data_IF_691273771727
#
_entry.id   IF_691273771727
#
_cell.length_a   1.000
_cell.length_b   1.000
_cell.length_c   1.000
_cell.angle_alpha   90.00
_cell.angle_beta   90.00
_cell.angle_gamma   90.00
#
_symmetry.space_group_name_H-M   'P 1'
#
loop_
_entity.id
_entity.type
_entity.pdbx_description
1 polymer ?
#
# COMPACT_ATOMS: atom_id res chain seq x y z
N UNK A 1 -16.63 -34.86 3.52
CA UNK A 1 -17.28 -34.13 2.95
C UNK A 1 -16.88 -32.85 3.08
N UNK A 2 -16.34 -32.10 2.05
CA UNK A 2 -15.35 -30.57 1.74
C UNK A 2 -16.09 -29.42 2.29
N UNK A 3 -17.56 -29.60 2.45
CA UNK A 3 -18.50 -28.45 2.96
C UNK A 3 -17.83 -27.68 3.94
N UNK A 4 -17.65 -28.34 5.03
CA UNK A 4 -17.11 -27.27 6.09
C UNK A 4 -16.06 -26.73 6.31
N UNK A 5 -14.92 -27.16 5.52
CA UNK A 5 -13.89 -26.05 5.40
C UNK A 5 -13.87 -24.87 4.18
N UNK A 6 -15.36 -25.52 3.32
CA UNK A 6 -15.26 -24.39 2.07
C UNK A 6 -16.02 -22.95 3.14
N UNK A 7 -17.13 -23.24 3.98
CA UNK A 7 -17.94 -22.82 4.92
C UNK A 7 -16.97 -21.73 5.81
N UNK A 8 -15.86 -22.60 6.36
CA UNK A 8 -15.11 -21.74 7.48
C UNK A 8 -14.40 -20.70 6.66
N UNK A 9 -13.50 -21.37 4.98
CA UNK A 9 -12.96 -20.45 4.35
C UNK A 9 -13.67 -19.00 3.67
N UNK A 10 -14.27 -19.27 3.71
CA UNK A 10 -15.69 -17.84 3.14
C UNK A 10 -16.31 -17.08 4.45
N UNK A 11 -16.55 -17.66 5.87
CA UNK A 11 -16.79 -17.23 6.72
C UNK A 11 -15.39 -16.28 6.95
N UNK A 12 -13.98 -16.89 7.05
CA UNK A 12 -12.90 -16.14 7.19
C UNK A 12 -12.48 -14.82 5.87
N UNK A 13 -13.04 -15.50 4.72
CA UNK A 13 -12.28 -13.86 3.61
C UNK A 13 -13.79 -12.87 3.74
N UNK A 14 -15.01 -13.52 4.09
CA UNK A 14 -16.07 -11.93 4.60
C UNK A 14 -15.89 -11.30 5.84
N UNK A 15 -15.15 -12.11 6.84
CA UNK A 15 -14.28 -11.34 7.63
C UNK A 15 -13.71 -10.62 7.45
N UNK A 16 -12.56 -10.24 6.67
CA UNK A 16 -11.42 -9.95 5.85
C UNK A 16 -9.92 -10.86 6.43
N UNK A 17 -10.11 -11.92 6.96
CA UNK A 17 -8.75 -13.01 7.31
C UNK A 17 -8.66 -13.38 5.72
N UNK A 18 -8.07 -12.79 4.79
CA UNK A 18 -7.87 -13.59 3.00
C UNK A 18 -6.75 -14.34 3.66
N UNK A 19 -5.76 -14.46 4.49
CA UNK A 19 -4.44 -15.06 4.63
C UNK A 19 -5.41 -16.63 5.37
N UNK A 20 -6.14 -16.65 5.73
CA UNK A 20 -6.54 -18.19 6.49
C UNK A 20 -7.61 -18.57 6.08
N UNK A 21 -8.59 -17.82 5.38
CA UNK A 21 -9.59 -18.02 3.89
C UNK A 21 -8.42 -18.85 2.88
N UNK A 22 -7.21 -18.49 2.56
CA UNK A 22 -6.15 -19.08 1.35
C UNK A 22 -5.45 -20.31 1.92
N UNK A 23 -5.38 -20.01 3.53
CA UNK A 23 -4.48 -21.30 4.03
C UNK A 23 -5.53 -22.70 4.00
N UNK A 24 -6.70 -22.19 4.42
CA UNK A 24 -8.03 -23.37 4.51
C UNK A 24 -7.99 -23.51 3.35
N UNK A 25 -8.40 -23.33 1.96
CA UNK A 25 -8.38 -23.90 0.78
C UNK A 25 -7.30 -24.13 0.45
N UNK A 26 -6.27 -24.08 0.39
CA UNK A 26 -4.89 -24.42 -0.06
C UNK A 26 -4.58 -25.93 0.35
N UNK A 27 -5.05 -26.16 2.16
CA UNK A 27 -4.82 -27.41 2.48
C UNK A 27 -5.88 -28.28 2.39
N UNK A 28 -7.16 -27.82 1.78
CA UNK A 28 -8.06 -28.67 1.02
C UNK A 28 -7.39 -29.19 -0.63
N UNK A 29 -6.69 -28.24 -1.59
CA UNK A 29 -5.99 -28.69 -2.89
C UNK A 29 -4.68 -29.72 -2.52
N UNK A 30 -3.98 -29.25 -1.50
CA UNK A 30 -2.90 -30.32 -1.08
C UNK A 30 -3.02 -31.49 -0.58
N UNK A 31 -4.32 -31.68 0.39
CA UNK A 31 -4.41 -32.93 1.11
C UNK A 31 -5.45 -33.45 0.97
N UNK A 32 -6.90 -33.06 0.42
CA UNK A 32 -8.12 -33.68 0.17
C UNK A 32 -8.47 -33.47 -1.23
N UNK A 33 -8.02 -33.77 -1.93
CA UNK A 33 -8.66 -33.65 -3.50
C UNK A 33 -7.43 -33.85 -4.34
N UNK A 34 -8.31 -35.12 -4.80
CA UNK A 34 -7.51 -35.86 -6.45
C UNK A 34 -7.70 -36.11 -7.28
N UNK A 35 -8.97 -35.82 -7.57
CA UNK A 35 -9.77 -35.90 -8.99
C UNK A 35 -9.56 -34.04 -9.31
N UNK A 36 -8.75 -34.14 -10.66
CA UNK A 36 -8.31 -32.87 -11.49
C UNK A 36 -9.25 -31.75 -11.57
N UNK A 37 -10.48 -32.41 -11.93
CA UNK A 37 -11.51 -31.16 -11.99
C UNK A 37 -12.28 -30.45 -10.21
N UNK A 38 -12.27 -31.07 -9.88
CA UNK A 38 -12.59 -30.69 -8.19
C UNK A 38 -11.14 -30.20 -7.58
N UNK A 39 -10.23 -30.53 -8.22
CA UNK A 39 -9.18 -29.34 -7.84
C UNK A 39 -8.61 -27.99 -8.30
N UNK A 40 -9.36 -28.05 -9.40
CA UNK A 40 -9.56 -26.96 -10.46
C UNK A 40 -10.65 -25.80 -10.09
N UNK A 41 -11.84 -26.54 -9.41
CA UNK A 41 -12.72 -25.63 -8.70
C UNK A 41 -12.29 -24.79 -7.57
N UNK A 42 -11.39 -25.50 -6.74
CA UNK A 42 -10.85 -25.17 -5.55
C UNK A 42 -9.75 -24.38 -5.62
N UNK A 43 -8.92 -24.12 -6.94
CA UNK A 43 -7.33 -23.55 -7.06
C UNK A 43 -8.60 -21.92 -7.48
N UNK A 44 -9.42 -21.97 -8.37
CA UNK A 44 -10.43 -21.14 -8.36
C UNK A 44 -11.01 -20.35 -7.54
N UNK A 45 -11.36 -20.76 -6.51
CA UNK A 45 -11.74 -20.27 -4.91
C UNK A 45 -10.89 -19.63 -4.66
N UNK A 46 -9.50 -20.10 -4.37
CA UNK A 46 -8.23 -19.79 -3.83
C UNK A 46 -7.78 -18.49 -4.72
N UNK A 47 -7.66 -18.52 -6.35
CA UNK A 47 -7.68 -17.40 -6.95
C UNK A 47 -8.30 -15.99 -6.25
N UNK A 48 -9.89 -16.64 -6.51
CA UNK A 48 -10.64 -15.34 -5.71
C UNK A 48 -10.47 -14.78 -4.53
N UNK A 49 -10.05 -15.44 -3.68
CA UNK A 49 -9.37 -14.86 -2.46
C UNK A 49 -8.08 -14.17 -2.51
N UNK A 50 -7.62 -15.17 -3.02
CA UNK A 50 -6.18 -14.79 -3.19
C UNK A 50 -5.89 -12.75 -3.99
N UNK A 51 -6.71 -12.38 -4.80
CA UNK A 51 -6.79 -11.52 -5.62
C UNK A 51 -7.14 -10.30 -4.65
N UNK A 52 -7.41 -10.23 -3.65
CA UNK A 52 -7.38 -9.24 -2.91
C UNK A 52 -5.74 -8.89 -2.07
N UNK A 53 -5.03 -9.87 -1.60
CA UNK A 53 -3.70 -10.09 -1.61
C UNK A 53 -2.77 -9.65 -2.66
N UNK A 54 -3.00 -10.88 -3.75
CA UNK A 54 -2.00 -10.59 -4.89
C UNK A 54 -2.57 -11.01 -6.14
N UNK A 55 -3.34 -9.60 -7.34
CA UNK A 55 -3.26 -9.84 -8.42
C UNK A 55 -2.45 -11.11 -9.37
N UNK A 56 -1.24 -11.02 -9.07
CA UNK A 56 -0.08 -11.99 -9.69
C UNK A 56 -0.46 -13.22 -9.46
N UNK A 57 -0.41 -13.62 -7.76
CA UNK A 57 -0.88 -14.72 -7.66
C UNK A 57 -2.03 -15.56 -7.78
N UNK A 58 -3.32 -14.54 -7.69
CA UNK A 58 -4.52 -14.75 -8.24
C UNK A 58 -4.84 -15.19 -9.67
N UNK A 59 -4.07 -14.84 -10.15
CA UNK A 59 -3.57 -14.92 -11.85
C UNK A 59 -2.86 -16.44 -12.01
N UNK A 60 -1.88 -16.66 -11.47
CA UNK A 60 -1.69 -18.17 -10.78
C UNK A 60 -2.28 -19.26 -10.86
N UNK A 61 -2.70 -19.05 -9.72
CA UNK A 61 -3.78 -19.97 -9.29
C UNK A 61 -4.54 -20.02 -10.46
N UNK A 62 -5.61 -19.09 -10.96
CA UNK A 62 -6.26 -19.48 -12.08
C UNK A 62 -5.85 -19.91 -13.27
N UNK A 63 -4.51 -19.91 -13.14
CA UNK A 63 -3.87 -20.57 -14.74
C UNK A 63 -3.79 -22.55 -14.51
N UNK A 64 -3.27 -21.98 -12.92
CA UNK A 64 -3.44 -23.78 -12.30
C UNK A 64 -4.61 -24.31 -12.67
N UNK A 65 -5.95 -23.43 -12.18
CA UNK A 65 -7.31 -24.00 -11.80
C UNK A 65 -7.62 -23.92 -13.37
N UNK A 66 -7.48 -23.73 -14.10
CA UNK A 66 -7.62 -24.02 -15.62
C UNK A 66 -7.31 -24.57 -16.75
N UNK A 67 -6.36 -25.20 -15.77
CA UNK A 67 -5.39 -26.65 -16.20
C UNK A 67 -5.43 -27.57 -15.80
N UNK A 68 -6.59 -27.28 -14.54
CA UNK A 68 -6.74 -28.69 -14.31
C UNK A 68 -8.34 -29.12 -14.37
N UNK A 69 -8.85 -27.90 -14.69
CA UNK A 69 -10.29 -27.84 -15.12
C UNK A 69 -10.39 -26.33 -16.29
N UNK A 70 -10.68 -27.21 -17.68
CA UNK A 70 -10.57 -25.89 -18.35
C UNK A 70 -12.41 -25.31 -18.98
N UNK A 71 -13.34 -25.91 -18.00
CA UNK A 71 -14.82 -25.47 -17.99
C UNK A 71 -14.87 -24.36 -16.88
N UNK A 72 -13.54 -24.17 -16.16
CA UNK A 72 -13.64 -22.79 -15.59
C UNK A 72 -12.80 -21.47 -16.06
N UNK A 73 -13.11 -20.29 -15.67
CA UNK A 73 -12.55 -18.72 -15.99
C UNK A 73 -11.56 -18.92 -16.41
N UNK A 74 -11.47 -18.61 -17.57
CA UNK A 74 -9.99 -18.59 -18.52
C UNK A 74 -8.90 -17.77 -17.25
N UNK A 75 -7.53 -17.98 -17.56
CA UNK A 75 -6.49 -16.65 -16.77
C UNK A 75 -6.66 -15.70 -17.89
N UNK A 76 -6.24 -14.67 -16.88
CA UNK A 76 -5.54 -13.45 -17.65
C UNK A 76 -4.10 -14.04 -18.79
N UNK A 77 -4.20 -13.07 -19.69
CA UNK A 77 -2.45 -13.23 -20.34
C UNK A 77 -1.50 -12.50 -19.24
N UNK A 78 -0.69 -12.82 -18.10
CA UNK A 78 0.02 -12.33 -17.46
C UNK A 78 -0.88 -11.01 -16.68
N UNK A 79 0.10 -10.81 -15.99
CA UNK A 79 -0.08 -9.18 -15.33
C UNK A 79 1.21 -8.85 -15.50
N UNK A 80 0.91 -7.55 -16.65
CA UNK A 80 1.62 -6.90 -16.51
C UNK A 80 1.55 -5.29 -16.03
N UNK A 81 3.09 -4.77 -15.29
CA UNK A 81 2.90 -3.50 -14.62
C UNK A 81 2.72 -2.58 -15.59
N UNK A 82 1.29 -2.07 -14.78
CA UNK A 82 1.16 -0.53 -15.36
C UNK A 82 1.77 0.40 -14.94
N UNK A 83 2.93 0.95 -15.36
CA UNK A 83 3.17 2.44 -14.59
C UNK A 83 2.22 3.62 -14.36
N UNK A 84 2.76 4.19 -13.66
CA UNK A 84 1.76 5.64 -13.11
C UNK A 84 1.95 6.29 -14.90
N UNK A 85 1.30 6.77 -15.26
CA UNK A 85 0.97 7.63 -17.00
C UNK A 85 1.37 8.84 -16.55
N UNK A 86 1.40 10.12 -17.14
CA UNK A 86 1.37 11.64 -16.88
C UNK A 86 0.73 12.01 -16.34
N UNK A 87 0.29 12.39 -15.26
CA UNK A 87 -0.58 13.53 -14.53
C UNK A 87 -0.35 14.54 -15.33
N UNK A 88 -2.36 14.71 -15.80
CA UNK A 88 -2.53 15.64 -16.25
C UNK A 88 -3.19 16.77 -14.87
N UNK A 89 -4.13 16.16 -14.02
CA UNK A 89 -4.33 16.86 -13.00
C UNK A 89 -4.29 17.46 -12.24
N UNK A 90 -4.22 18.96 -11.39
CA UNK A 90 -3.70 19.30 -10.60
C UNK A 90 -4.02 18.30 -8.87
N UNK A 91 -2.92 18.35 -8.09
CA UNK A 91 -3.19 17.54 -6.64
C UNK A 91 -4.59 18.13 -6.25
N UNK A 92 -4.88 19.81 -6.36
CA UNK A 92 -6.11 20.37 -5.56
C UNK A 92 -7.07 19.50 -6.59
N UNK A 93 -7.18 19.72 -7.12
CA UNK A 93 -8.27 18.86 -8.43
C UNK A 93 -8.69 17.10 -7.79
N UNK A 94 -7.70 16.56 -7.94
CA UNK A 94 -8.03 14.85 -6.95
C UNK A 94 -8.20 14.98 -5.79
N UNK A 95 -8.38 15.90 -4.68
CA UNK A 95 -7.92 16.36 -3.45
C UNK A 95 -9.72 16.20 -3.60
N UNK A 96 -9.94 17.33 -4.38
CA UNK A 96 -11.73 17.82 -4.77
C UNK A 96 -12.34 16.55 -5.19
N UNK A 97 -12.22 16.12 -5.79
CA UNK A 97 -12.84 15.07 -6.28
C UNK A 97 -13.20 13.59 -5.63
N UNK A 98 -12.11 13.80 -4.62
CA UNK A 98 -11.60 12.52 -3.74
C UNK A 98 -12.98 12.97 -2.50
N UNK A 99 -12.52 14.29 -2.44
CA UNK A 99 -14.16 14.76 -1.13
C UNK A 99 -15.44 14.41 -1.69
N UNK A 100 -15.45 14.84 -3.04
CA UNK A 100 -16.84 14.94 -3.52
C UNK A 100 -17.61 13.34 -4.06
N UNK A 101 -17.05 12.54 -3.73
CA UNK A 101 -16.95 10.87 -3.84
C UNK A 101 -17.76 10.56 -2.76
N UNK A 102 -18.33 11.14 -1.46
CA UNK A 102 -18.55 10.87 -0.20
C UNK A 102 -19.58 11.97 -0.32
N UNK A 103 -21.17 10.93 0.16
CA UNK A 103 -22.51 11.95 0.16
C UNK A 103 -21.95 13.34 1.46
N UNK A 104 -21.29 13.57 2.40
CA UNK A 104 -21.24 14.16 3.29
C UNK A 104 -20.38 14.75 3.81
N UNK A 105 -19.72 15.56 4.91
CA UNK A 105 -18.77 15.85 5.56
C UNK A 105 -18.63 14.78 6.62
N UNK A 106 -19.65 14.15 7.24
CA UNK A 106 -19.42 13.40 8.19
C UNK A 106 -19.11 11.89 7.65
N UNK A 107 -19.28 11.55 6.71
CA UNK A 107 -19.27 10.16 6.07
C UNK A 107 -17.75 10.57 5.59
N UNK A 108 -16.80 11.24 5.01
CA UNK A 108 -15.91 11.66 4.82
C UNK A 108 -14.93 11.45 5.66
N UNK A 109 -15.22 12.02 7.20
CA UNK A 109 -14.56 12.37 8.23
C UNK A 109 -14.51 10.53 8.96
N UNK A 110 -15.54 9.72 9.17
CA UNK A 110 -15.47 8.10 9.29
C UNK A 110 -14.63 7.78 8.60
N UNK A 111 -14.26 7.90 7.23
CA UNK A 111 -13.42 6.87 6.38
C UNK A 111 -12.07 7.43 6.53
N UNK A 112 -11.76 8.64 6.68
CA UNK A 112 -10.33 9.17 7.30
C UNK A 112 -10.40 8.85 8.36
N UNK A 113 -10.56 8.90 9.53
CA UNK A 113 -10.70 8.36 10.66
C UNK A 113 -10.28 7.11 10.59
N UNK A 114 -11.23 6.41 10.03
CA UNK A 114 -10.96 4.80 9.79
C UNK A 114 -9.47 4.43 8.93
N UNK A 115 -9.20 5.36 7.83
CA UNK A 115 -7.74 5.33 7.32
C UNK A 115 -6.57 5.66 8.47
N UNK A 116 -6.95 6.62 8.66
CA UNK A 116 -5.60 7.18 10.04
C UNK A 116 -5.13 6.02 11.23
N UNK A 117 -6.41 4.99 11.74
CA UNK A 117 -6.02 4.17 12.76
C UNK A 117 -5.42 3.32 12.05
N UNK A 118 -5.23 2.83 11.28
CA UNK A 118 -4.90 1.89 10.46
C UNK A 118 -3.71 1.70 10.39
N UNK A 119 -3.06 3.46 10.17
CA UNK A 119 -1.83 3.99 10.21
C UNK A 119 -0.95 3.55 11.75
N UNK A 120 -1.14 2.75 12.40
CA UNK A 120 -0.38 2.81 13.63
C UNK A 120 0.92 1.39 13.57
N UNK A 121 1.78 1.55 14.42
CA UNK A 121 2.67 0.42 14.19
C UNK A 121 2.47 -0.76 15.34
N UNK A 122 2.47 -1.71 15.05
CA UNK A 122 2.04 -2.99 15.20
C UNK A 122 0.59 -3.41 14.90
N UNK A 123 0.15 -2.80 14.07
CA UNK A 123 -0.96 -2.70 12.99
C UNK A 123 -0.62 -3.84 11.73
N UNK A 124 -1.33 -4.77 10.96
CA UNK A 124 -0.81 -6.00 10.59
C UNK A 124 -0.41 -5.25 9.03
N UNK A 125 0.79 -5.58 8.19
CA UNK A 125 1.30 -5.09 7.56
C UNK A 125 0.79 -5.00 6.11
N UNK A 126 -0.50 -5.08 5.86
CA UNK A 126 -1.57 -5.24 4.81
C UNK A 126 -2.25 -3.46 4.78
N UNK A 127 -2.92 -4.19 6.09
CA UNK A 127 -3.76 -2.88 6.64
C UNK A 127 -2.98 -1.63 6.65
N UNK A 128 -1.90 -1.44 7.15
CA UNK A 128 -0.97 -0.51 7.35
C UNK A 128 -0.58 0.28 5.78
N UNK A 129 -0.52 -0.46 5.13
CA UNK A 129 0.13 -0.30 3.78
C UNK A 129 -1.05 -0.29 2.72
N UNK A 130 -2.49 -0.64 3.34
CA UNK A 130 -3.43 -0.19 2.40
C UNK A 130 -3.75 1.23 2.69
N UNK A 131 -3.85 1.57 3.84
CA UNK A 131 -3.91 2.60 5.10
C UNK A 131 -2.93 3.75 4.19
N UNK A 132 -1.97 3.38 4.15
CA UNK A 132 -0.89 4.49 3.77
C UNK A 132 -1.13 4.59 1.98
N UNK A 133 -1.45 3.48 1.62
CA UNK A 133 -2.15 4.16 -0.08
C UNK A 133 -3.25 4.79 -0.21
N UNK A 134 -4.31 4.56 0.94
CA UNK A 134 -5.35 5.34 1.02
C UNK A 134 -5.01 7.24 1.23
N UNK A 135 -3.92 7.14 2.36
CA UNK A 135 -3.81 8.28 2.94
C UNK A 135 -3.26 9.17 1.77
N UNK A 136 -2.29 8.41 0.99
CA UNK A 136 -1.77 9.29 -0.35
C UNK A 136 -2.56 9.45 -1.43
N UNK A 137 -3.54 8.65 -1.37
CA UNK A 137 -5.23 9.27 -2.58
C UNK A 137 -5.61 10.23 -2.01
N UNK A 138 -6.11 10.12 -0.76
CA UNK A 138 -6.71 11.24 -0.01
C UNK A 138 -6.63 12.69 -0.27
N UNK A 139 -4.85 12.66 -0.12
CA UNK A 139 -4.53 14.01 -0.08
C UNK A 139 -3.76 14.49 -1.44
N UNK A 140 -4.38 13.61 -2.39
CA UNK A 140 -3.80 13.81 -3.94
C UNK A 140 -3.28 13.41 -4.83
N UNK A 141 -1.78 12.06 -4.26
CA UNK A 141 -1.40 11.58 -5.23
C UNK A 141 -1.96 10.93 -5.77
N UNK A 142 -1.36 10.48 -6.88
CA UNK A 142 -1.73 8.96 -7.66
C UNK A 142 -0.88 7.84 -7.20
N UNK A 143 -1.40 6.66 -6.49
CA UNK A 143 -0.69 5.71 -5.58
C UNK A 143 -1.19 4.69 -6.67
N UNK A 144 -0.13 3.55 -6.16
CA UNK A 144 0.18 2.41 -6.84
C UNK A 144 0.62 1.18 -5.55
N UNK A 145 0.55 0.20 -5.40
CA UNK A 145 1.14 -0.93 -4.56
C UNK A 145 1.64 -2.10 -5.48
N UNK A 146 3.18 -1.56 -6.34
CA UNK A 146 3.83 -2.10 -7.06
C UNK A 146 4.11 -4.09 -6.63
N UNK A 147 4.11 -3.91 -5.42
CA UNK A 147 4.74 -5.21 -4.60
C UNK A 147 3.54 -6.29 -4.65
N UNK A 148 2.04 -5.52 -4.17
CA UNK A 148 0.74 -6.31 -4.36
C UNK A 148 0.51 -6.38 -5.54
N UNK A 149 0.69 -5.71 -6.72
CA UNK A 149 0.45 -5.87 -8.02
C UNK A 149 1.31 -7.18 -8.85
N UNK A 150 2.17 -7.29 -8.47
CA UNK A 150 3.33 -7.84 -9.74
C UNK A 150 4.36 -8.46 -8.38
N UNK A 151 4.24 -8.53 -7.18
CA UNK A 151 5.20 -8.81 -5.88
C UNK A 151 6.81 -8.29 -6.55
N UNK A 152 6.95 -7.22 -7.46
CA UNK A 152 7.82 -6.48 -7.45
C UNK A 152 7.74 -4.99 -7.23
N UNK A 153 8.89 -4.35 -6.64
CA UNK A 153 8.70 -2.70 -5.81
C UNK A 153 8.08 -2.46 -4.90
N UNK A 154 7.99 -1.31 -4.53
CA UNK A 154 8.16 -0.60 -3.02
C UNK A 154 6.13 -1.38 -2.32
N UNK A 155 6.54 -1.25 -1.56
CA UNK A 155 4.77 -1.50 -0.73
C UNK A 155 3.74 -0.61 -1.26
N UNK A 156 4.45 0.75 -1.10
CA UNK A 156 3.70 2.30 -1.86
C UNK A 156 4.05 2.91 -2.47
N UNK A 157 3.87 3.22 -4.00
CA UNK A 157 4.58 4.39 -4.97
C UNK A 157 3.55 5.64 -5.06
N UNK A 158 3.79 6.82 -4.56
CA UNK A 158 3.09 8.06 -5.07
C UNK A 158 3.07 8.82 -6.20
N UNK A 159 2.19 9.63 -6.83
CA UNK A 159 3.32 10.21 -7.69
C UNK A 159 2.17 10.87 -7.97
N UNK A 160 3.09 12.59 -8.56
CA UNK A 160 2.47 14.09 -8.13
C UNK A 160 2.61 14.22 -9.95
N UNK A 161 2.49 15.43 -9.92
CA UNK A 161 2.43 16.77 -11.38
C UNK A 161 4.10 16.32 -10.98
N UNK A 162 4.46 17.04 -12.70
CA UNK A 162 6.25 17.05 -12.75
C UNK A 162 6.67 15.87 -12.64
N UNK A 163 5.95 14.93 -12.34
CA UNK A 163 6.86 13.15 -12.59
C UNK A 163 8.06 13.33 -11.14
N UNK A 164 6.77 13.87 -9.91
CA UNK A 164 7.90 13.56 -8.77
C UNK A 164 6.92 12.34 -8.47
N UNK A 165 7.65 11.42 -7.80
CA UNK A 165 7.09 10.49 -7.17
C UNK A 165 8.03 10.02 -5.74
N UNK A 166 6.87 9.71 -4.46
CA UNK A 166 7.78 9.20 -3.29
C UNK A 166 7.72 7.79 -3.17
N UNK A 167 8.02 6.70 -2.62
CA UNK A 167 8.47 5.12 -3.03
C UNK A 167 8.68 5.35 -0.96
N UNK A 168 8.10 4.66 -1.05
CA UNK A 168 7.64 4.10 0.42
C UNK A 168 7.29 2.34 0.93
N UNK A 169 8.54 2.22 2.19
CA UNK A 169 8.83 0.76 2.25
C UNK A 169 8.70 0.76 3.64
N UNK A 170 7.24 -0.21 4.40
CA UNK A 170 6.68 -0.23 5.42
C UNK A 170 7.66 -1.25 6.57
N UNK A 171 8.09 -0.97 7.94
CA UNK A 171 8.53 -2.10 8.30
C UNK A 171 7.66 -1.48 10.03
N UNK A 172 6.67 -1.30 10.01
CA UNK A 172 5.53 -1.53 11.05
C UNK A 172 5.24 -2.59 11.84
N UNK A 173 5.79 -3.26 11.60
CA UNK A 173 5.55 -4.71 12.48
C UNK A 173 6.76 -5.00 13.07
N UNK A 174 7.89 -4.73 12.80
CA UNK A 174 9.13 -5.10 13.82
C UNK A 174 9.08 -4.45 15.06
N UNK A 175 10.37 -4.93 16.00
CA UNK A 175 9.94 -4.39 17.36
C UNK A 175 10.39 -2.97 17.34
N UNK A 176 9.37 -1.93 17.80
CA UNK A 176 9.15 -0.90 17.92
C UNK A 176 10.62 -0.38 18.78
N UNK A 177 11.46 -1.35 20.13
CA UNK A 177 12.35 -1.00 20.76
C UNK A 177 14.32 -1.36 20.02
N UNK A 178 14.21 -1.60 18.24
CA UNK A 178 14.56 -2.08 17.35
C UNK A 178 15.51 -1.13 17.68
N UNK A 179 17.04 -1.37 17.91
CA UNK A 179 17.93 -0.47 17.66
C UNK A 179 18.57 0.04 16.09
N UNK A 180 18.37 -1.08 15.21
CA UNK A 180 19.48 -0.55 13.93
C UNK A 180 18.19 -1.07 12.79
N UNK A 181 18.34 -0.82 11.89
CA UNK A 181 18.15 -1.62 10.57
C UNK A 181 19.34 -2.61 10.12
N UNK A 182 18.19 -3.65 9.89
CA UNK A 182 19.59 -4.07 9.20
C UNK A 182 20.00 -4.61 7.83
N UNK A 183 20.80 -5.48 7.47
CA UNK A 183 21.00 -5.93 6.22
C UNK A 183 20.22 -6.32 5.27
N UNK A 184 19.28 -7.26 5.94
CA UNK A 184 18.25 -7.60 4.60
C UNK A 184 17.10 -6.69 4.54
N UNK A 185 17.12 -5.80 5.43
CA UNK A 185 16.15 -4.61 5.00
C UNK A 185 16.71 -3.75 4.43
N UNK A 186 17.82 -3.53 4.18
CA UNK A 186 18.46 -2.34 3.55
C UNK A 186 18.42 -3.05 1.93
N UNK A 187 18.88 -3.98 2.40
CA UNK A 187 19.26 -4.92 0.73
C UNK A 187 17.65 -4.80 0.17
N UNK A 188 16.46 -4.94 0.50
CA UNK A 188 14.87 -4.87 0.35
C UNK A 188 15.13 -3.37 -0.30
N UNK A 189 15.11 -2.43 0.73
CA UNK A 189 15.28 -1.24 0.30
C UNK A 189 16.01 -0.82 -1.52
N UNK A 190 17.30 -1.30 -1.40
CA UNK A 190 17.83 -1.48 -2.47
C UNK A 190 17.24 -1.56 -3.61
N UNK A 191 16.77 -2.93 -3.31
CA UNK A 191 15.98 -3.72 -4.72
C UNK A 191 15.04 -2.85 -4.87
N UNK A 192 14.69 -2.52 -4.23
CA UNK A 192 12.99 -1.47 -4.72
C UNK A 192 13.67 -0.09 -5.66
N UNK A 193 14.99 0.22 -5.40
CA UNK A 193 15.39 1.31 -6.04
C UNK A 193 15.98 1.34 -7.22
N UNK A 194 16.47 -0.22 -7.34
CA UNK A 194 16.43 -0.54 -8.69
C UNK A 194 15.97 -0.51 -9.20
N UNK A 195 14.77 -1.51 -8.66
CA UNK A 195 13.02 -1.74 -10.13
C UNK A 195 12.96 0.10 -10.17
N UNK A 196 12.52 0.57 -9.42
CA UNK A 196 12.91 1.98 -10.00
C UNK A 196 13.36 2.69 -10.64
N UNK A 197 14.23 3.03 -10.97
CA UNK A 197 15.38 2.77 -11.83
C UNK A 197 15.07 2.37 -13.10
N UNK A 198 15.12 1.00 -13.25
CA UNK A 198 14.72 0.30 -14.09
C UNK A 198 13.12 0.39 -15.44
N UNK A 199 11.86 1.11 -13.99
CA UNK A 199 10.85 1.30 -14.60
C UNK A 199 10.44 2.67 -15.01
N UNK A 200 11.20 3.87 -14.09
CA UNK A 200 10.88 4.71 -14.03
C UNK A 200 12.25 5.61 -14.46
N UNK A 201 13.21 5.47 -15.67
CA UNK A 201 14.92 5.54 -15.72
C UNK A 201 14.41 7.61 -16.29
N UNK A 202 15.41 8.04 -14.97
CA UNK A 202 15.72 9.54 -14.70
C UNK A 202 14.38 10.22 -13.90
N UNK A 203 13.41 9.66 -13.68
CA UNK A 203 11.97 10.10 -13.16
C UNK A 203 12.66 10.27 -11.05
N UNK A 204 12.92 11.47 -10.77
CA UNK A 204 13.05 12.15 -9.41
C UNK A 204 12.06 11.47 -8.40
N UNK A 205 12.52 10.54 -7.37
CA UNK A 205 12.22 9.98 -6.89
C UNK A 205 12.69 10.47 -5.37
N UNK A 206 11.73 11.10 -4.08
CA UNK A 206 11.89 11.04 -2.68
C UNK A 206 11.70 8.99 -1.88
N UNK A 207 12.35 8.66 -0.97
CA UNK A 207 12.66 7.29 -0.70
C UNK A 207 12.45 7.10 0.40
N UNK A 208 11.40 6.93 1.34
CA UNK A 208 11.66 6.45 2.63
C UNK A 208 11.11 5.24 3.13
N UNK A 209 11.56 5.27 4.22
CA UNK A 209 11.18 3.77 5.32
C UNK A 209 10.37 4.52 6.33
N UNK A 210 9.27 3.78 6.51
CA UNK A 210 8.75 3.79 7.75
C UNK A 210 9.31 2.44 9.15
N UNK A 211 10.40 2.79 9.73
CA UNK A 211 10.48 2.33 10.75
C UNK A 211 11.26 3.01 12.08
N UNK A 212 10.31 2.25 13.15
CA UNK A 212 11.24 3.51 14.38
C UNK A 212 12.38 3.69 14.91
N UNK A 213 13.58 3.33 13.69
CA UNK A 213 14.89 3.58 14.52
C UNK A 213 15.76 4.62 12.62
N UNK A 214 16.52 5.23 13.38
CA UNK A 214 17.17 5.87 12.00
C UNK A 214 18.62 5.08 12.10
N UNK A 215 19.38 4.51 12.33
CA UNK A 215 20.09 4.04 12.99
C UNK A 215 20.32 2.46 11.46
N UNK A 216 21.50 2.98 10.93
CA UNK A 216 22.08 1.41 10.18
C UNK A 216 22.68 0.86 10.71
N UNK A 217 22.39 -0.46 10.64
CA UNK A 217 23.52 -1.37 11.17
C UNK A 217 25.02 -1.19 10.01
N UNK A 218 25.57 -1.19 10.79
CA UNK A 218 27.37 -1.70 10.18
C UNK A 218 27.68 -2.37 8.73
N UNK A 219 27.17 -3.32 9.02
CA UNK A 219 26.92 -4.19 8.12
C UNK A 219 26.06 -4.11 7.09
N UNK A 220 25.19 -3.40 6.90
CA UNK A 220 24.05 -2.22 5.42
C UNK A 220 24.57 -0.82 5.02
N UNK A 221 24.28 -1.23 3.59
CA UNK A 221 24.23 -0.04 3.14
C UNK A 221 23.13 0.38 2.33
N UNK A 222 22.90 1.59 2.16
CA UNK A 222 22.04 2.46 1.23
C UNK A 222 22.53 2.40 -0.35
N UNK A 223 22.28 1.67 -1.33
CA UNK A 223 22.32 2.73 -2.71
C UNK A 223 22.28 3.85 -2.76
N UNK A 224 21.10 4.31 -2.48
CA UNK A 224 20.53 5.65 -2.75
C UNK A 224 20.38 6.64 -1.46
N UNK A 225 20.18 7.73 -1.49
CA UNK A 225 19.30 8.44 -0.44
C UNK A 225 17.99 8.48 -0.16
N UNK A 226 18.04 7.53 1.52
CA UNK A 226 16.76 6.90 2.19
C UNK A 226 16.83 8.18 3.27
N UNK A 227 15.52 8.17 3.68
CA UNK A 227 14.86 8.77 4.43
C UNK A 227 14.36 7.87 5.78
N UNK A 228 14.09 8.19 6.76
CA UNK A 228 13.24 7.75 7.96
C UNK A 228 12.30 8.41 8.13
N UNK A 229 10.87 7.70 8.22
CA UNK A 229 9.85 8.31 8.85
C UNK A 229 9.26 7.70 10.39
N UNK A 230 9.83 8.04 11.29
CA UNK A 230 9.22 7.15 12.50
C UNK A 230 8.17 7.29 12.98
N UNK A 231 7.73 6.72 13.89
CA UNK A 231 6.23 6.57 14.81
C UNK A 231 6.29 8.09 15.20
N UNK A 232 6.63 8.83 15.64
CA UNK A 232 6.68 10.11 15.98
C UNK A 232 5.88 10.96 15.04
N UNK A 233 6.74 11.20 13.74
CA UNK A 233 6.61 11.56 12.43
C UNK A 233 5.37 11.10 12.06
N UNK A 234 5.45 9.94 11.85
CA UNK A 234 4.01 9.43 11.36
C UNK A 234 2.91 10.25 12.03
N UNK A 235 2.47 9.69 13.04
CA UNK A 235 1.99 10.76 14.19
C UNK A 235 1.43 11.91 13.99
N UNK A 236 2.41 12.97 13.38
CA UNK A 236 2.13 14.31 12.90
C UNK A 236 1.81 14.52 11.74
N UNK A 237 2.05 13.66 10.40
CA UNK A 237 1.77 13.68 9.72
C UNK A 237 0.14 13.11 9.35
N UNK A 238 -0.30 12.24 10.38
CA UNK A 238 -2.19 12.09 10.61
C UNK A 238 -2.82 12.69 11.62
N UNK A 239 -2.14 13.63 12.24
CA UNK A 239 -2.82 14.91 12.68
C UNK A 239 -2.90 15.92 11.97
N UNK A 240 -1.93 16.58 11.26
CA UNK A 240 -1.87 17.49 9.84
C UNK A 240 -3.04 16.97 8.79
N UNK A 241 -2.91 15.49 8.27
CA UNK A 241 -4.35 15.20 7.57
C UNK A 241 -5.54 15.60 8.15
N UNK A 242 -5.34 14.89 9.05
CA UNK A 242 -6.71 15.13 10.08
C UNK A 242 -7.01 16.62 10.13
N UNK A 243 -6.04 17.86 11.00
CA UNK A 243 -6.45 18.99 10.63
C UNK A 243 -7.11 19.91 9.36
N UNK A 244 -6.25 19.19 8.30
CA UNK A 244 -6.46 19.83 6.65
C UNK A 244 -7.98 19.63 6.28
N UNK A 245 -8.07 18.09 6.75
CA UNK A 245 -9.87 18.02 6.35
C UNK A 245 -11.18 18.89 7.32
N UNK A 246 -10.53 19.00 8.53
CA UNK A 246 -11.18 19.61 9.31
C UNK A 246 -11.51 20.77 8.86
N UNK A 247 -10.33 21.28 8.29
CA UNK A 247 -11.14 23.17 7.58
C UNK A 247 -11.95 23.19 6.80
N UNK A 248 -12.55 22.02 5.96
CA UNK A 248 -13.75 22.17 5.42
C UNK A 248 -14.91 21.86 6.30
N UNK A 249 -15.42 21.55 7.27
CA UNK A 249 -16.59 21.65 8.41
C UNK A 249 -16.72 22.70 7.85
N UNK A 250 -18.88 22.59 7.54
CA UNK A 250 -19.15 23.48 7.54
C UNK A 250 -19.03 24.65 6.01
N UNK A 251 -18.31 23.44 4.83
CA UNK A 251 -18.76 23.81 4.02
C UNK A 251 -19.18 22.46 3.11
N UNK A 252 -20.05 23.03 2.12
CA UNK A 252 -20.13 21.62 0.62
C UNK A 252 -19.09 20.98 0.21
N UNK A 253 -18.65 19.79 0.36
CA UNK A 253 -17.96 18.99 0.12
C UNK A 253 -17.81 19.21 -1.42
N UNK A 254 -18.96 19.34 -2.20
CA UNK A 254 -19.48 18.86 -3.34
C UNK A 254 -19.12 20.39 -4.42
N UNK A 255 -18.82 21.52 -3.41
CA UNK A 255 -18.64 23.24 -4.23
C UNK A 255 -17.82 23.53 -3.75
N UNK A 256 -16.38 22.97 -3.39
CA UNK A 256 -15.10 23.34 -2.56
C UNK A 256 -14.39 23.94 -3.77
N UNK A 257 -13.86 24.89 -4.14
CA UNK A 257 -13.12 25.81 -4.91
C UNK A 257 -11.62 25.08 -4.94
N UNK A 258 -10.83 24.55 -6.19
CA UNK A 258 -9.32 24.42 -6.08
C UNK A 258 -8.90 25.39 -5.47
N UNK A 259 -8.94 26.84 -4.92
CA UNK A 259 -8.00 27.97 -4.62
C UNK A 259 -8.17 27.77 -2.76
N UNK A 260 -9.37 27.13 -2.50
CA UNK A 260 -9.55 26.93 -0.85
C UNK A 260 -8.83 25.96 -0.56
N UNK A 261 -9.07 24.72 -1.46
CA UNK A 261 -7.91 23.54 -0.68
C UNK A 261 -6.46 23.94 -1.15
N UNK A 262 -5.89 24.82 -2.25
CA UNK A 262 -4.46 25.03 -2.43
C UNK A 262 -3.95 25.95 -1.46
N UNK A 263 -4.69 26.65 -0.70
CA UNK A 263 -4.39 27.45 0.69
C UNK A 263 -4.19 26.28 1.71
N UNK A 264 -4.80 25.65 1.87
CA UNK A 264 -4.50 24.56 2.96
C UNK A 264 -3.17 23.70 3.29
N UNK A 265 -2.91 23.47 1.83
CA UNK A 265 -1.58 22.37 1.95
C UNK A 265 -0.20 22.41 2.61
N UNK A 266 -0.05 24.00 2.03
CA UNK A 266 1.18 24.33 3.33
C UNK A 266 0.97 24.48 4.56
N UNK A 267 0.36 25.27 5.31
CA UNK A 267 -0.09 25.81 6.24
C UNK A 267 0.07 24.25 7.22
N UNK A 268 -0.96 23.15 6.42
CA UNK A 268 -1.25 21.52 7.30
C UNK A 268 0.24 20.37 6.81
N UNK A 269 1.06 21.45 5.98
CA UNK A 269 2.40 20.57 6.09
C UNK A 269 1.99 19.28 5.03
N UNK A 270 1.36 19.78 3.90
CA UNK A 270 1.28 18.01 2.97
C UNK A 270 1.49 18.37 1.99
N UNK A 271 2.37 19.32 1.52
CA UNK A 271 3.65 19.55 0.24
C UNK A 271 4.32 18.39 0.20
N UNK A 272 4.92 18.22 -1.13
CA UNK A 272 6.12 17.13 -1.60
C UNK A 272 7.33 17.53 -0.61
N UNK A 273 7.80 18.51 -0.51
CA UNK A 273 8.69 19.02 0.13
C UNK A 273 8.89 18.66 1.43
N UNK A 274 7.28 19.06 2.61
CA UNK A 274 6.99 18.39 3.71
C UNK A 274 7.33 17.17 4.21
N UNK A 275 7.11 15.68 3.59
CA UNK A 275 7.51 14.51 3.67
C UNK A 275 9.01 14.80 3.96
N UNK A 276 9.79 15.37 3.03
CA UNK A 276 11.60 15.25 3.13
C UNK A 276 11.80 16.06 4.56
N UNK A 277 11.31 16.98 4.99
CA UNK A 277 11.84 18.01 6.30
C UNK A 277 11.47 17.92 7.44
N UNK A 278 10.17 17.52 7.34
CA UNK A 278 8.72 17.60 8.49
C UNK A 278 8.98 16.40 9.02
N UNK A 279 8.46 15.22 8.24
CA UNK A 279 7.98 14.08 8.49
C UNK A 279 9.21 12.77 8.52
N UNK A 280 10.38 13.59 7.93
CA UNK A 280 11.72 12.42 7.84
C UNK A 280 12.96 12.95 8.31
N UNK A 281 13.58 11.63 8.65
CA UNK A 281 15.48 12.08 9.32
C UNK A 281 15.97 11.48 8.48
N UNK A 282 17.07 12.12 8.27
CA UNK A 282 18.53 11.35 7.30
C UNK A 282 18.70 9.87 8.28
N UNK A 283 19.20 8.52 7.83
CA UNK A 283 19.72 7.49 8.14
C UNK A 283 21.72 7.87 8.94
N UNK A 284 21.51 7.56 10.11
CA UNK A 284 23.10 7.82 10.77
C UNK A 284 23.95 5.60 10.90
N UNK A 285 24.82 5.98 10.24
CA UNK A 285 25.18 4.53 10.12
C UNK A 285 26.19 4.33 11.17
N UNK A 286 25.68 3.12 11.51
CA UNK A 286 26.82 2.41 13.26
C UNK A 286 28.14 2.50 13.08
N UNK A 287 28.80 3.00 13.59
CA UNK A 287 30.29 2.70 13.66
C UNK A 287 30.41 1.89 14.94
N UNK A 288 31.40 0.57 14.15
CA UNK A 288 31.80 -0.22 15.07
C UNK A 288 32.48 0.35 16.60
#
# INVERSE_FOLDING_TARGET
>A
TCALPIYKAEKLFVKGDVDRACKTIQDICDHHVQDPREKGWYLQLLARYMYSLSKAESNKYQKSAFQNNNSLLKPRDGIEYKKIGKINTSRTQRIKEWMASYDDYQSLMIDIDGVLENLSYGVHSEKFEKALDNLGGMIGFVCQRPDKEIRKGPDNLWADVDNQYIMIECKNEVDEDRKEINKDEAGQMNNHCGWFDDFYPGEKCLKFMIINTRHLSYHADFTHEVRIIKKNSLRTLKNNVRSFFKEFRGFDIHQLSDEKIHELIIPHKLSVHDFYNEYSESVIKTTR
#
